data_IF_642446548398
#
_entry.id   IF_642446548398
#
_cell.length_a   1.000
_cell.length_b   1.000
_cell.length_c   1.000
_cell.angle_alpha   90.00
_cell.angle_beta   90.00
_cell.angle_gamma   90.00
#
_symmetry.space_group_name_H-M   'P 1'
#
loop_
_entity.id
_entity.type
_entity.pdbx_description
1 polymer ?
#
# COMPACT_ATOMS: atom_id res chain seq x y z
N UNK A 1 48.97 36.15 16.55
CA UNK A 1 48.35 37.48 15.67
C UNK A 1 47.00 36.96 14.28
N UNK A 2 46.01 37.42 14.52
CA UNK A 2 45.17 37.31 13.91
C UNK A 2 44.42 36.39 13.70
N UNK A 3 43.31 35.76 13.82
CA UNK A 3 41.82 36.38 13.38
C UNK A 3 41.21 35.77 12.07
N UNK A 4 40.62 34.51 11.71
CA UNK A 4 39.21 35.15 10.95
C UNK A 4 38.13 34.04 11.50
N UNK A 5 37.26 34.26 11.97
CA UNK A 5 35.77 33.58 11.93
C UNK A 5 35.26 33.73 10.79
N UNK A 6 34.57 32.47 10.86
CA UNK A 6 33.44 32.42 9.16
C UNK A 6 32.31 31.20 9.66
N UNK A 7 31.07 32.27 10.50
CA UNK A 7 29.96 31.92 10.07
C UNK A 7 29.55 31.11 9.10
N UNK A 8 28.86 29.71 9.12
CA UNK A 8 27.98 29.52 8.07
C UNK A 8 26.51 29.07 8.42
N UNK A 9 25.86 30.23 8.22
CA UNK A 9 24.26 30.06 8.63
C UNK A 9 23.32 28.83 7.94
N UNK A 10 23.00 28.04 8.91
CA UNK A 10 22.05 26.83 7.60
C UNK A 10 20.97 27.17 7.35
N UNK A 11 20.80 27.32 5.81
CA UNK A 11 19.81 27.97 4.84
C UNK A 11 18.75 26.76 5.29
N UNK A 12 17.56 27.27 6.08
CA UNK A 12 16.04 26.95 5.54
C UNK A 12 15.33 26.32 4.46
N UNK A 13 15.84 25.24 4.16
CA UNK A 13 15.68 24.48 2.68
C UNK A 13 13.18 24.46 3.02
N UNK A 14 12.95 25.46 2.44
CA UNK A 14 11.46 25.54 2.37
C UNK A 14 11.32 24.28 1.20
N UNK A 15 10.44 23.86 2.48
CA UNK A 15 9.25 21.83 2.09
C UNK A 15 8.56 23.01 0.78
N UNK A 16 8.44 22.99 -1.09
CA UNK A 16 7.26 23.28 -1.40
C UNK A 16 6.32 22.09 -1.63
N UNK A 17 5.06 22.32 -0.72
CA UNK A 17 4.18 21.41 -1.10
C UNK A 17 3.56 21.88 -2.01
N UNK A 18 3.36 21.52 -3.07
CA UNK A 18 2.87 21.91 -4.58
C UNK A 18 1.44 22.16 -4.23
N UNK A 19 0.27 22.29 -4.04
CA UNK A 19 -1.17 22.06 -3.57
C UNK A 19 -1.39 22.86 -5.07
N UNK A 20 -2.17 21.38 -6.26
CA UNK A 20 -2.74 21.88 -7.08
C UNK A 20 -4.25 22.28 -7.22
N UNK A 21 -4.26 23.50 -6.75
CA UNK A 21 -5.62 23.97 -6.50
C UNK A 21 -6.31 23.86 -8.29
N UNK A 22 -7.31 23.20 -8.56
CA UNK A 22 -8.15 23.59 -9.82
C UNK A 22 -9.22 23.93 -9.64
N UNK A 23 -8.84 25.36 -10.13
CA UNK A 23 -9.84 26.53 -10.30
C UNK A 23 -11.09 26.05 -10.91
N UNK A 24 -12.60 25.47 -10.45
CA UNK A 24 -13.72 25.35 -10.95
C UNK A 24 -14.62 27.21 -11.52
N UNK A 25 -14.40 27.10 -12.45
CA UNK A 25 -15.44 28.32 -13.00
C UNK A 25 -16.81 28.12 -12.42
N UNK A 26 -17.24 28.94 -11.75
CA UNK A 26 -18.86 28.86 -11.61
C UNK A 26 -19.15 29.65 -12.13
N UNK A 27 -20.20 29.42 -13.55
CA UNK A 27 -21.36 30.17 -14.18
C UNK A 27 -22.57 30.29 -13.20
N UNK A 28 -23.30 30.85 -12.92
CA UNK A 28 -24.54 31.35 -12.00
C UNK A 28 -25.41 31.06 -13.30
N UNK A 29 -26.17 30.08 -12.78
CA UNK A 29 -27.49 30.05 -13.20
C UNK A 29 -28.70 29.71 -12.31
N UNK A 30 -29.62 30.18 -11.62
CA UNK A 30 -30.17 29.89 -10.64
C UNK A 30 -31.60 29.69 -11.37
N UNK A 31 -31.95 28.18 -11.30
CA UNK A 31 -33.36 27.69 -11.79
C UNK A 31 -33.62 27.18 -10.22
N UNK A 32 -34.74 28.04 -9.24
CA UNK A 32 -35.38 27.27 -8.70
C UNK A 32 -36.54 26.11 -8.86
N UNK A 33 -36.27 24.83 -8.13
CA UNK A 33 -37.34 23.83 -8.58
C UNK A 33 -37.02 23.26 -6.94
N UNK A 34 -38.41 23.22 -6.00
CA UNK A 34 -38.72 22.55 -4.05
C UNK A 34 -38.79 21.26 -4.97
N UNK A 35 -37.95 20.68 -4.00
CA UNK A 35 -38.00 19.07 -4.09
C UNK A 35 -36.83 18.86 -3.63
N UNK A 36 -37.36 17.72 -2.26
CA UNK A 36 -36.82 16.76 -1.32
C UNK A 36 -35.50 17.45 -0.78
N UNK A 37 -34.72 17.38 -0.05
CA UNK A 37 -33.22 17.62 0.15
C UNK A 37 -33.31 15.97 0.51
N UNK A 38 -32.61 15.14 -0.23
CA UNK A 38 -31.74 14.05 0.28
C UNK A 38 -30.59 14.79 -0.16
N UNK A 39 -30.16 14.72 0.94
CA UNK A 39 -28.34 15.14 0.75
C UNK A 39 -27.66 14.09 0.43
N UNK A 40 -27.19 14.57 -0.84
CA UNK A 40 -26.34 13.63 -1.81
C UNK A 40 -25.17 13.63 -1.09
N UNK A 41 -25.21 12.25 -0.06
CA UNK A 41 -23.90 12.07 0.56
C UNK A 41 -22.71 12.24 -0.60
N UNK A 42 -21.99 13.41 -0.73
CA UNK A 42 -20.78 13.20 -1.12
C UNK A 42 -19.72 11.42 -0.86
N UNK A 43 -20.21 10.81 -2.09
CA UNK A 43 -19.38 9.62 -1.89
C UNK A 43 -17.71 9.72 -2.12
N UNK A 44 -17.06 9.91 -0.98
CA UNK A 44 -15.55 9.96 -1.24
C UNK A 44 -15.01 8.52 -2.15
N UNK A 45 -14.77 9.35 -3.56
CA UNK A 45 -14.24 8.21 -4.34
C UNK A 45 -12.80 8.28 -4.08
N UNK A 46 -12.40 6.80 -3.80
CA UNK A 46 -11.07 6.10 -3.29
C UNK A 46 -10.70 6.11 -4.87
N UNK A 47 -9.21 7.08 -4.14
CA UNK A 47 -8.12 6.85 -5.77
C UNK A 47 -7.17 6.10 -5.59
N UNK A 48 -6.13 5.79 -6.09
CA UNK A 48 -5.06 5.12 -6.38
C UNK A 48 -4.03 6.34 -6.48
N UNK A 49 -2.91 6.45 -5.72
CA UNK A 49 -2.11 7.57 -5.86
C UNK A 49 -0.67 6.66 -5.36
N UNK A 50 0.35 7.33 -6.30
CA UNK A 50 1.16 6.85 -6.08
C UNK A 50 2.55 7.26 -4.73
N UNK A 51 3.13 6.68 -3.89
CA UNK A 51 3.58 6.43 -2.83
C UNK A 51 5.08 6.56 -2.72
N UNK A 52 5.89 7.11 -2.20
CA UNK A 52 7.08 6.52 -1.51
C UNK A 52 7.34 5.31 -0.55
N UNK A 53 8.15 4.83 -0.80
CA UNK A 53 8.67 3.80 0.82
C UNK A 53 8.89 4.08 2.01
N UNK A 54 8.95 5.59 2.05
CA UNK A 54 8.69 6.15 3.32
C UNK A 54 7.99 6.36 3.81
N UNK A 55 6.72 6.97 2.68
CA UNK A 55 5.35 7.52 2.97
C UNK A 55 4.61 6.07 3.79
N UNK A 56 4.65 5.08 2.58
CA UNK A 56 4.27 3.33 2.99
C UNK A 56 4.43 3.32 4.29
N UNK A 57 6.03 3.46 4.52
CA UNK A 57 6.37 2.62 5.89
C UNK A 57 5.85 3.39 7.22
N UNK A 58 6.00 4.62 6.84
CA UNK A 58 4.94 5.67 8.16
C UNK A 58 3.61 5.28 8.13
N UNK A 59 2.79 5.02 6.91
CA UNK A 59 1.49 4.67 7.41
C UNK A 59 1.08 3.60 8.30
N UNK A 60 2.32 2.12 7.59
CA UNK A 60 2.09 1.10 8.00
C UNK A 60 2.91 0.66 10.12
N UNK A 61 3.78 1.46 10.41
CA UNK A 61 4.21 1.72 11.10
C UNK A 61 3.22 2.41 12.35
N UNK A 62 1.99 3.14 11.88
CA UNK A 62 0.83 3.59 12.52
C UNK A 62 0.05 2.86 12.67
N UNK A 63 -0.71 1.58 11.51
CA UNK A 63 -1.96 1.34 11.30
C UNK A 63 -1.47 -0.40 11.11
N UNK A 64 -0.21 -0.90 11.40
CA UNK A 64 -0.36 -2.31 11.19
C UNK A 64 0.06 -3.33 11.88
N UNK A 65 -1.31 -4.15 12.16
CA UNK A 65 -1.29 -4.48 13.87
C UNK A 65 0.02 -5.64 14.15
N UNK A 66 0.37 -6.40 13.39
CA UNK A 66 1.13 -7.47 12.96
C UNK A 66 3.23 -7.41 12.55
N UNK A 67 3.13 -6.27 11.77
CA UNK A 67 4.51 -6.18 11.01
C UNK A 67 5.28 -4.90 11.11
N UNK A 68 6.32 -4.79 10.63
CA UNK A 68 6.81 -2.98 10.46
C UNK A 68 7.06 -3.01 9.41
N UNK A 69 8.11 -1.70 9.56
CA UNK A 69 8.27 -1.09 8.14
C UNK A 69 8.92 -2.46 7.22
N UNK A 70 8.98 -2.06 6.28
CA UNK A 70 9.70 -2.98 5.15
C UNK A 70 10.91 -2.56 4.49
N UNK A 71 12.52 -2.94 4.68
CA UNK A 71 13.48 -2.39 4.15
C UNK A 71 13.85 -2.11 2.43
N UNK A 72 12.48 -2.53 1.47
CA UNK A 72 12.60 -2.35 0.14
C UNK A 72 11.30 -2.99 -0.47
N UNK A 73 11.38 -2.45 -1.56
CA UNK A 73 10.09 -2.56 -2.64
C UNK A 73 10.71 -2.39 -4.13
N UNK A 74 9.63 -3.03 -4.53
CA UNK A 74 9.70 -2.82 -6.17
C UNK A 74 9.05 -0.98 -6.57
N UNK A 75 7.78 -1.31 -5.40
CA UNK A 75 6.61 0.02 -6.01
C UNK A 75 6.04 0.23 -4.05
N UNK A 76 5.34 0.64 -4.29
CA UNK A 76 4.49 1.31 -3.35
C UNK A 76 3.01 2.22 -3.82
N UNK A 77 2.01 1.53 -3.49
CA UNK A 77 1.09 2.73 -3.93
C UNK A 77 -0.26 3.15 -2.89
N UNK A 78 -0.86 4.25 -2.56
CA UNK A 78 -1.61 4.58 -1.46
C UNK A 78 -3.02 4.47 -2.20
N UNK A 79 -3.97 4.71 -1.34
CA UNK A 79 -5.38 4.72 -1.20
C UNK A 79 -5.88 5.49 -0.64
N UNK A 80 -6.63 7.15 -1.74
CA UNK A 80 -6.74 7.83 -0.46
C UNK A 80 -8.20 8.18 -1.30
N UNK A 81 -9.00 9.16 -0.21
CA UNK A 81 -10.28 9.06 -0.07
C UNK A 81 -10.51 10.64 -0.21
N UNK A 82 -9.62 11.34 -1.05
CA UNK A 82 -9.54 13.24 -1.30
C UNK A 82 -8.97 13.79 -0.25
N UNK A 83 -9.08 13.51 0.79
CA UNK A 83 -8.62 13.79 2.27
C UNK A 83 -7.47 13.35 2.26
N UNK A 84 -7.20 12.21 2.59
CA UNK A 84 -6.10 11.54 3.21
C UNK A 84 -5.72 9.88 3.00
N UNK A 85 -4.99 9.39 2.82
CA UNK A 85 -4.25 8.11 2.42
C UNK A 85 -5.04 7.60 3.93
N UNK A 86 -6.19 6.29 3.26
CA UNK A 86 -6.62 5.44 3.95
C UNK A 86 -6.12 3.99 3.72
N UNK A 87 -5.13 3.94 2.89
CA UNK A 87 -4.21 2.68 2.70
C UNK A 87 -3.10 2.52 2.08
N UNK A 88 -2.46 1.84 2.20
CA UNK A 88 -1.39 1.34 1.52
C UNK A 88 -1.11 -0.04 1.25
N UNK A 89 -0.15 -0.36 0.01
CA UNK A 89 0.37 -1.52 -0.40
C UNK A 89 1.85 -1.39 -0.92
N UNK A 90 2.39 -2.18 -0.07
CA UNK A 90 4.16 -2.38 -0.68
C UNK A 90 4.41 -3.73 -0.95
N UNK A 91 5.16 -3.30 -2.23
CA UNK A 91 4.97 -4.64 -3.64
C UNK A 91 6.75 -4.88 -3.40
N UNK A 92 7.21 -5.90 -3.26
CA UNK A 92 8.26 -6.17 -3.29
C UNK A 92 9.21 -7.50 -4.14
N UNK A 93 9.79 -7.86 -4.09
CA UNK A 93 10.22 -9.44 -4.15
C UNK A 93 9.81 -10.18 -3.36
N UNK A 94 9.69 -11.53 -3.74
CA UNK A 94 8.95 -12.14 -2.80
C UNK A 94 10.18 -13.37 -2.05
N UNK A 95 9.53 -12.84 -0.85
CA UNK A 95 10.40 -14.14 0.30
C UNK A 95 10.90 -14.85 0.36
N UNK A 96 10.15 -15.55 -0.35
CA UNK A 96 10.71 -16.99 -0.72
C UNK A 96 11.18 -16.77 -2.06
N UNK A 97 12.71 -17.43 -1.66
CA UNK A 97 13.90 -17.85 -3.20
C UNK A 97 13.27 -18.67 -4.07
N UNK A 98 12.56 -19.84 -3.99
CA UNK A 98 12.15 -20.37 -4.19
C UNK A 98 10.80 -19.62 -5.54
N UNK A 99 9.88 -18.88 -4.79
CA UNK A 99 9.19 -18.07 -5.71
C UNK A 99 10.26 -16.59 -6.49
N UNK A 100 11.47 -16.27 -6.72
CA UNK A 100 12.20 -15.01 -6.62
C UNK A 100 12.39 -15.66 -8.16
N UNK A 101 11.63 -16.10 -8.94
CA UNK A 101 12.47 -16.08 -10.69
C UNK A 101 12.03 -15.14 -11.46
N UNK A 102 12.22 -13.40 -10.81
CA UNK A 102 12.11 -12.76 -11.69
C UNK A 102 11.27 -12.11 -12.38
N UNK A 103 10.26 -13.32 -12.09
CA UNK A 103 8.48 -12.78 -12.97
C UNK A 103 7.41 -12.42 -11.78
N UNK A 104 7.42 -12.79 -11.06
CA UNK A 104 6.84 -13.23 -9.69
C UNK A 104 7.30 -11.50 -8.64
N UNK A 105 6.35 -11.31 -8.63
CA UNK A 105 6.46 -9.74 -6.97
C UNK A 105 5.45 -10.76 -5.64
N UNK A 106 5.68 -10.07 -4.51
CA UNK A 106 4.67 -10.39 -3.57
C UNK A 106 4.59 -9.09 -2.86
N UNK A 107 3.05 -9.30 -2.69
CA UNK A 107 2.63 -8.00 -1.53
C UNK A 107 3.24 -8.04 -0.71
N UNK A 108 4.04 -8.04 0.04
CA UNK A 108 4.97 -7.69 1.07
C UNK A 108 4.01 -7.22 2.67
N UNK A 109 3.55 -5.86 2.34
CA UNK A 109 2.62 -5.13 3.13
C UNK A 109 1.58 -4.98 2.43
N UNK A 110 0.32 -5.09 3.04
CA UNK A 110 -0.89 -4.30 3.16
C UNK A 110 -1.68 -4.34 4.09
N UNK A 111 -1.75 -2.43 4.07
CA UNK A 111 -2.67 -2.02 5.60
C UNK A 111 -3.28 -0.85 5.03
N UNK A 112 -4.76 -0.81 6.13
CA UNK A 112 -5.54 0.30 5.61
C UNK A 112 -6.14 0.90 7.19
N UNK A 113 -7.08 1.62 7.28
CA UNK A 113 -7.71 1.95 8.37
C UNK A 113 -9.17 1.49 8.68
N UNK A 114 -9.27 0.80 7.87
CA UNK A 114 -10.66 -0.31 8.06
C UNK A 114 -11.78 0.81 6.70
N UNK A 115 -11.23 1.57 6.29
CA UNK A 115 -12.17 1.59 4.94
C UNK A 115 -12.60 1.01 4.03
N UNK A 116 -14.27 1.06 3.97
CA UNK A 116 -14.63 -0.30 3.45
C UNK A 116 -13.50 0.11 1.86
N UNK A 117 -13.42 -1.76 1.29
CA UNK A 117 -13.36 -1.95 0.38
C UNK A 117 -11.60 -1.34 -0.10
N UNK A 118 -11.36 -1.01 0.56
CA UNK A 118 -9.73 -0.21 0.53
C UNK A 118 -8.79 -1.56 0.02
N UNK A 119 -8.93 -2.76 0.86
CA UNK A 119 -8.30 -4.02 1.05
C UNK A 119 -7.93 -4.63 -0.87
N UNK A 120 -9.59 -4.69 -0.87
CA UNK A 120 -9.75 -5.66 -2.15
C UNK A 120 -9.25 -4.24 -3.72
N UNK A 121 -9.43 -3.46 -3.33
CA UNK A 121 -8.97 -2.03 -4.05
C UNK A 121 -7.46 -1.97 -4.29
N UNK A 122 -6.81 -2.21 -3.37
CA UNK A 122 -5.17 -1.90 -3.25
C UNK A 122 -4.64 -3.14 -3.51
N UNK A 123 -5.10 -4.37 -3.73
CA UNK A 123 -4.60 -5.67 -4.22
C UNK A 123 -5.24 -5.49 -5.73
N UNK A 124 -6.28 -5.25 -6.32
CA UNK A 124 -6.36 -4.90 -7.49
C UNK A 124 -5.58 -3.99 -8.00
N UNK A 125 -4.94 -3.21 -7.99
CA UNK A 125 -4.38 -2.13 -8.34
C UNK A 125 -2.80 -2.53 -8.26
N UNK A 126 -2.44 -3.56 -7.16
CA UNK A 126 -0.88 -4.19 -6.82
C UNK A 126 -0.89 -4.95 -8.20
N UNK A 127 -2.13 -5.56 -8.56
CA UNK A 127 -1.65 -6.56 -9.61
C UNK A 127 -1.79 -5.85 -10.98
N UNK A 128 -2.42 -4.85 -11.24
CA UNK A 128 -2.58 -3.97 -12.71
C UNK A 128 -1.42 -3.45 -12.66
N UNK A 129 -0.48 -3.12 -11.15
CA UNK A 129 0.33 -2.47 -11.67
C UNK A 129 1.73 -3.16 -11.54
N UNK A 130 1.88 -4.55 -11.21
CA UNK A 130 2.51 -5.26 -11.14
C UNK A 130 3.20 -5.76 -13.16
N UNK A 131 1.54 -6.45 -13.39
CA UNK A 131 1.41 -6.60 -14.83
C UNK A 131 1.81 -5.94 -15.58
N UNK A 132 1.31 -4.52 -15.82
CA UNK A 132 1.58 -3.12 -16.83
C UNK A 132 3.25 -2.75 -16.48
N UNK A 133 4.05 -3.58 -15.36
CA UNK A 133 5.39 -3.88 -15.61
C UNK A 133 6.21 -4.69 -16.23
N UNK A 134 5.30 -5.80 -16.93
CA UNK A 134 5.94 -6.93 -16.93
C UNK A 134 5.91 -8.16 -16.27
N UNK A 135 4.99 -8.21 -15.23
CA UNK A 135 5.40 -9.35 -14.19
C UNK A 135 4.33 -10.03 -14.65
N UNK A 136 4.22 -11.53 -14.16
CA UNK A 136 3.58 -12.53 -14.74
C UNK A 136 2.98 -12.77 -13.61
N UNK A 137 3.16 -13.00 -12.22
CA UNK A 137 2.39 -13.54 -10.81
C UNK A 137 2.75 -12.74 -9.89
N UNK A 138 1.73 -12.51 -8.98
CA UNK A 138 1.74 -11.94 -7.42
C UNK A 138 1.21 -12.85 -6.57
N UNK A 139 1.97 -12.63 -5.38
CA UNK A 139 1.88 -13.42 -4.65
C UNK A 139 1.47 -12.49 -3.18
N UNK A 140 0.73 -13.26 -2.24
CA UNK A 140 0.86 -12.66 -0.62
C UNK A 140 0.18 -13.79 -0.19
N UNK A 141 0.63 -13.60 1.51
CA UNK A 141 0.22 -14.50 2.56
C UNK A 141 -0.37 -13.72 3.70
N UNK A 142 -1.71 -14.48 3.96
CA UNK A 142 -2.62 -14.28 4.97
C UNK A 142 -2.50 -15.17 6.34
N UNK A 143 -2.75 -14.71 7.28
CA UNK A 143 -2.96 -15.51 8.54
C UNK A 143 -4.26 -16.37 7.94
N UNK A 144 -4.03 -17.89 8.68
CA UNK A 144 -5.43 -18.92 8.45
C UNK A 144 -6.73 -17.93 9.30
N UNK A 145 -6.40 -17.58 10.22
CA UNK A 145 -7.41 -17.12 11.23
C UNK A 145 -8.82 -16.04 10.20
N UNK A 146 -7.66 -15.47 9.00
CA UNK A 146 -8.60 -14.45 8.22
C UNK A 146 -9.10 -14.98 6.96
N UNK A 147 -10.08 -14.84 6.76
CA UNK A 147 -10.69 -15.17 5.53
C UNK A 147 -10.40 -14.88 4.24
N UNK A 148 -9.76 -13.87 3.65
CA UNK A 148 -9.41 -13.60 2.39
C UNK A 148 -10.30 -13.05 1.82
N UNK A 149 -11.25 -12.18 2.37
CA UNK A 149 -12.56 -11.86 1.44
C UNK A 149 -12.31 -11.07 0.35
N UNK A 150 -11.21 -10.09 0.77
CA UNK A 150 -10.76 -9.04 0.25
C UNK A 150 -9.57 -9.24 -1.40
N UNK A 151 -9.35 -10.86 -1.00
CA UNK A 151 -8.15 -11.25 -2.05
C UNK A 151 -9.22 -11.52 -3.03
N UNK A 152 -10.22 -12.30 -2.69
CA UNK A 152 -11.28 -13.12 -3.67
C UNK A 152 -11.48 -12.33 -4.15
N UNK A 153 -12.70 -10.85 -3.93
CA UNK A 153 -13.06 -10.05 -4.36
C UNK A 153 -11.86 -8.61 -5.68
N UNK A 154 -10.49 -9.23 -4.96
CA UNK A 154 -9.94 -8.49 -6.19
C UNK A 154 -9.51 -9.69 -7.46
N UNK A 155 -10.33 -11.18 -7.16
CA UNK A 155 -9.82 -12.01 -8.22
C UNK A 155 -8.35 -12.82 -8.01
N UNK A 156 -7.87 -12.74 -6.68
CA UNK A 156 -6.77 -13.66 -6.71
C UNK A 156 -7.52 -15.21 -5.94
N UNK A 157 -6.40 -16.28 -6.45
CA UNK A 157 -6.78 -17.22 -6.08
C UNK A 157 -6.51 -17.86 -4.95
N UNK A 158 -6.98 -18.75 -4.21
CA UNK A 158 -6.47 -19.41 -2.80
C UNK A 158 -5.42 -20.40 -3.28
N UNK A 159 -4.28 -20.53 -3.11
CA UNK A 159 -3.53 -21.69 -3.02
C UNK A 159 -3.22 -22.78 -2.26
N UNK A 160 -3.75 -22.55 -1.35
CA UNK A 160 -3.03 -23.37 -0.01
C UNK A 160 -2.69 -23.07 1.05
N UNK A 161 -2.17 -23.73 2.16
CA UNK A 161 -1.22 -23.34 3.66
C UNK A 161 -0.01 -23.21 3.12
N UNK A 162 0.96 -22.56 3.19
CA UNK A 162 2.12 -22.26 2.94
C UNK A 162 2.47 -21.41 4.45
N UNK A 163 4.26 -21.61 4.88
CA UNK A 163 4.77 -21.17 5.72
C UNK A 163 4.58 -21.69 7.25
N UNK A 164 4.53 -20.66 8.68
CA UNK A 164 4.54 -21.11 9.52
C UNK A 164 5.24 -21.75 10.59
N UNK A 165 6.41 -22.09 9.52
CA UNK A 165 7.68 -23.06 10.57
C UNK A 165 8.43 -22.05 11.03
N UNK A 166 9.04 -21.75 12.30
CA UNK A 166 9.88 -21.29 12.15
C UNK A 166 10.99 -21.31 11.60
N UNK A 167 11.98 -20.29 11.17
CA UNK A 167 13.55 -19.67 10.57
C UNK A 167 14.07 -20.51 11.39
N UNK A 168 14.93 -21.74 10.70
CA UNK A 168 15.80 -22.25 11.36
C UNK A 168 17.40 -22.40 10.93
N UNK A 169 17.66 -21.48 10.23
CA UNK A 169 18.79 -21.27 9.58
C UNK A 169 20.09 -20.07 9.97
N UNK A 170 21.10 -20.06 9.37
CA UNK A 170 22.12 -19.20 10.02
C UNK A 170 22.02 -17.63 10.31
N UNK A 171 20.79 -17.29 9.76
CA UNK A 171 20.71 -16.17 9.28
C UNK A 171 19.10 -15.44 10.14
N UNK A 172 18.78 -16.32 11.09
CA UNK A 172 17.46 -16.36 12.31
C UNK A 172 17.68 -14.77 13.02
N UNK A 173 16.52 -14.18 12.93
CA UNK A 173 16.85 -12.78 13.40
C UNK A 173 16.83 -13.47 14.94
N UNK A 174 17.15 -12.92 16.11
CA UNK A 174 17.48 -13.24 17.38
C UNK A 174 15.91 -12.87 17.99
N UNK A 175 15.15 -11.89 17.71
CA UNK A 175 13.60 -11.89 18.01
C UNK A 175 12.39 -12.35 16.85
N UNK A 176 11.96 -12.99 16.88
CA UNK A 176 10.91 -13.90 15.65
C UNK A 176 10.16 -12.57 15.36
N UNK A 177 10.10 -11.76 14.42
CA UNK A 177 10.07 -10.60 13.67
C UNK A 177 8.33 -11.10 13.51
N UNK A 178 8.12 -12.24 12.98
CA UNK A 178 6.93 -12.74 12.64
C UNK A 178 6.08 -14.06 13.69
N UNK A 179 4.38 -14.00 14.11
CA UNK A 179 4.35 -14.64 14.72
C UNK A 179 4.29 -16.19 13.66
N UNK A 180 4.67 -17.53 14.50
CA UNK A 180 4.91 -18.89 14.28
C UNK A 180 3.98 -19.19 13.80
N UNK A 181 2.93 -18.69 13.12
CA UNK A 181 1.29 -19.61 12.72
C UNK A 181 1.18 -19.57 11.26
N UNK A 182 0.74 -20.63 10.86
CA UNK A 182 0.16 -20.85 9.86
C UNK A 182 -0.50 -19.89 8.42
N UNK A 183 -0.29 -19.79 7.60
CA UNK A 183 -0.56 -18.80 6.76
C UNK A 183 -0.90 -19.27 5.26
N UNK A 184 -2.26 -18.96 4.80
CA UNK A 184 -2.72 -19.09 3.61
C UNK A 184 -1.72 -18.00 2.40
N UNK A 185 -1.42 -18.56 1.63
CA UNK A 185 -0.92 -17.98 0.20
C UNK A 185 -2.07 -18.04 -1.06
N UNK A 186 -2.07 -16.55 -1.54
CA UNK A 186 -3.11 -16.30 -2.29
C UNK A 186 -2.24 -16.08 -3.63
N UNK A 187 -2.53 -15.82 -4.69
CA UNK A 187 -1.73 -15.34 -5.92
C UNK A 187 -2.75 -15.33 -7.42
N UNK A 188 -2.24 -14.69 -7.58
CA UNK A 188 -2.90 -14.00 -8.73
C UNK A 188 -1.45 -13.86 -9.94
N UNK A 189 -2.16 -14.03 -11.28
CA UNK A 189 -1.33 -14.60 -12.48
C UNK A 189 -1.95 -14.15 -13.73
N UNK A 190 -1.68 -13.87 -14.61
CA UNK A 190 -2.13 -13.67 -16.35
C UNK A 190 -2.47 -15.09 -16.78
N UNK A 191 -3.71 -15.19 -17.27
CA UNK A 191 -4.29 -16.00 -17.72
C UNK A 191 -4.14 -16.21 -18.97
N UNK A 192 -3.47 -17.07 -19.93
CA UNK A 192 -2.93 -17.39 -20.74
C UNK A 192 -3.96 -17.44 -21.69
#
# INVERSE_FOLDING_TARGET
MKNSSGSIVPGAGKSVVTMVALARMRTSGTIRFGGCHRRARERNVLEIVPMTLREANAFVEQNHRHHGATVGHKFSIGLSDGEKIVGVAIVGRPVSRHLDDGWTLEVNRLCTDGTRNACSMLYAAAWRAARAMGYKRVVTYILDTENGASLRAAGWKCVGQAGGLRWTGTRRPEVDLCPAQMKIRFEREETT
#
